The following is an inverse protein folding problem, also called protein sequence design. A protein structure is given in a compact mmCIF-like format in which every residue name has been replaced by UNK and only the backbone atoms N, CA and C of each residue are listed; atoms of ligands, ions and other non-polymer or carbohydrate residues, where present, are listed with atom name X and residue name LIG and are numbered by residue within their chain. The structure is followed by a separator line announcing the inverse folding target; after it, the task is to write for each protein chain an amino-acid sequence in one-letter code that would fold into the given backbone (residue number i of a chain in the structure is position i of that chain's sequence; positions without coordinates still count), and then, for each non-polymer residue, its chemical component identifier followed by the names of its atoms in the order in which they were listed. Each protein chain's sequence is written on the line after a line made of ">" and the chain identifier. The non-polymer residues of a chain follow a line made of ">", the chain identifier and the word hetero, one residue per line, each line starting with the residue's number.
data_IF_708847831506
#
_entry.id   IF_708847831506
#
_cell.length_a   1.000
_cell.length_b   1.000
_cell.length_c   1.000
_cell.angle_alpha   90.00
_cell.angle_beta   90.00
_cell.angle_gamma   90.00
#
_symmetry.space_group_name_H-M   'P 1'
#
loop_
_entity.id
_entity.type
_entity.pdbx_description
1 polymer ?
#
# COMPACT_ATOMS: atom_id res chain seq x y z
N UNK A 1 -5.33 -28.82 26.09
CA UNK A 1 -6.27 -27.32 26.04
C UNK A 1 -5.64 -26.58 24.66
N UNK A 2 -6.23 -26.37 23.65
CA UNK A 2 -5.81 -26.10 22.40
C UNK A 2 -6.28 -24.38 22.82
N UNK A 3 -4.93 -24.31 22.27
CA UNK A 3 -4.96 -22.56 22.07
C UNK A 3 -5.50 -21.73 21.31
N UNK A 4 -6.69 -21.71 20.67
CA UNK A 4 -6.91 -20.92 19.67
C UNK A 4 -6.16 -19.70 19.08
N UNK A 5 -5.20 -19.84 18.15
CA UNK A 5 -4.08 -18.89 18.02
C UNK A 5 -5.30 -18.00 17.35
N UNK A 6 -5.35 -16.55 18.05
CA UNK A 6 -5.74 -15.53 17.30
C UNK A 6 -5.70 -15.29 16.11
N UNK A 7 -7.18 -15.59 15.34
CA UNK A 7 -7.23 -15.86 14.07
C UNK A 7 -7.00 -14.08 13.72
N UNK A 8 -6.86 -12.96 14.38
CA UNK A 8 -6.83 -11.93 13.79
C UNK A 8 -6.36 -11.23 14.62
N UNK A 9 -5.23 -10.62 14.96
CA UNK A 9 -4.37 -9.38 15.73
C UNK A 9 -4.74 -8.40 15.46
N UNK A 10 -4.21 -7.31 16.64
CA UNK A 10 -3.68 -6.02 16.22
C UNK A 10 -3.41 -5.59 14.68
N UNK A 11 -2.00 -6.21 14.59
CA UNK A 11 -1.30 -6.26 13.27
C UNK A 11 -2.10 -6.02 11.93
N UNK A 12 -3.20 -7.16 11.62
CA UNK A 12 -3.90 -7.56 10.59
C UNK A 12 -5.05 -6.29 10.50
N UNK A 13 -5.23 -5.28 11.44
CA UNK A 13 -6.32 -4.33 12.09
C UNK A 13 -5.10 -2.92 10.74
N UNK A 14 -4.13 -3.10 11.03
CA UNK A 14 -3.09 -2.03 10.55
C UNK A 14 -2.91 -2.35 9.01
N UNK A 15 -2.91 -3.56 8.68
CA UNK A 15 -2.89 -4.02 7.41
C UNK A 15 -4.07 -4.17 6.54
N UNK A 16 -5.13 -4.10 7.28
CA UNK A 16 -6.60 -3.81 6.84
C UNK A 16 -6.76 -2.21 6.39
N UNK A 17 -6.12 -1.43 7.53
CA UNK A 17 -6.18 0.53 7.13
C UNK A 17 -4.97 0.47 5.54
N UNK A 18 -4.04 0.12 5.63
CA UNK A 18 -3.15 -0.30 4.28
C UNK A 18 -3.71 -0.62 2.82
N UNK A 19 -4.43 -1.87 2.99
CA UNK A 19 -5.46 -2.20 1.93
C UNK A 19 -6.34 -1.07 1.47
N UNK A 20 -7.21 -1.07 2.51
CA UNK A 20 -8.22 0.01 2.43
C UNK A 20 -7.88 1.51 1.70
N UNK A 21 -6.47 1.69 1.95
CA UNK A 21 -6.03 2.99 1.18
C UNK A 21 -5.64 2.83 -0.01
N UNK A 22 -5.10 1.42 -0.88
CA UNK A 22 -5.21 0.95 -1.61
C UNK A 22 -5.89 0.64 -2.45
N UNK A 23 -7.44 0.39 -2.03
CA UNK A 23 -8.65 0.50 -2.68
C UNK A 23 -9.35 1.87 -2.74
N UNK A 24 -9.15 2.74 -2.00
CA UNK A 24 -9.52 3.56 -2.22
C UNK A 24 -8.90 4.70 -3.19
N UNK A 25 -7.40 4.17 -3.62
CA UNK A 25 -6.69 4.69 -4.31
C UNK A 25 -7.40 4.52 -5.68
N UNK A 26 -7.51 3.25 -6.00
CA UNK A 26 -7.80 2.73 -7.34
C UNK A 26 -9.66 3.51 -7.34
N UNK A 27 -10.18 3.23 -6.66
CA UNK A 27 -11.39 4.18 -6.81
C UNK A 27 -11.23 5.39 -7.48
N UNK A 28 -10.48 6.45 -7.03
CA UNK A 28 -10.15 7.92 -6.96
C UNK A 28 -9.74 7.54 -8.72
N UNK A 29 -8.95 6.69 -8.70
CA UNK A 29 -8.59 6.53 -10.32
C UNK A 29 -9.06 6.26 -11.11
N UNK A 30 -9.96 5.33 -10.70
CA UNK A 30 -11.32 5.27 -11.92
C UNK A 30 -12.18 6.49 -12.15
N UNK A 31 -12.58 7.48 -10.84
CA UNK A 31 -12.90 8.61 -10.84
C UNK A 31 -12.50 9.69 -11.50
N UNK A 32 -10.96 9.58 -12.13
CA UNK A 32 -10.15 10.03 -12.93
C UNK A 32 -9.68 11.16 -11.89
N UNK A 33 -9.50 11.18 -10.85
CA UNK A 33 -8.91 11.56 -9.80
C UNK A 33 -7.29 11.28 -8.79
N UNK A 34 -6.04 10.98 -10.12
CA UNK A 34 -4.70 10.44 -9.86
C UNK A 34 -4.26 11.02 -8.94
N UNK A 35 -4.15 12.32 -8.27
CA UNK A 35 -3.65 13.31 -7.33
C UNK A 35 -4.37 12.78 -6.17
N UNK A 36 -5.47 12.64 -5.56
CA UNK A 36 -6.18 12.53 -4.51
C UNK A 36 -6.13 10.88 -3.79
N UNK A 37 -6.05 9.96 -5.43
CA UNK A 37 -5.68 8.67 -5.34
C UNK A 37 -4.24 8.49 -4.53
N UNK A 38 -3.22 9.31 -5.26
CA UNK A 38 -2.14 9.53 -4.79
C UNK A 38 -1.31 9.35 -2.85
N UNK A 39 -2.73 10.48 -2.47
CA UNK A 39 -2.73 10.89 -1.23
C UNK A 39 -2.91 9.83 -0.47
N UNK A 40 -4.12 9.04 -0.73
CA UNK A 40 -4.83 7.80 -0.32
C UNK A 40 -4.02 6.80 0.05
N UNK A 41 -3.25 5.98 -1.21
CA UNK A 41 -2.50 5.44 -0.74
C UNK A 41 -1.02 5.59 0.16
N UNK A 42 -0.74 6.80 -0.04
CA UNK A 42 0.37 7.43 0.92
C UNK A 42 0.02 7.12 2.43
N UNK A 43 -1.36 7.92 1.89
CA UNK A 43 -2.19 8.09 3.85
C UNK A 43 -2.06 6.32 4.19
N UNK A 44 -2.58 5.61 3.63
CA UNK A 44 -2.92 4.05 3.87
C UNK A 44 -1.27 3.60 4.28
N UNK A 45 -0.35 4.05 3.38
CA UNK A 45 0.86 3.65 3.98
C UNK A 45 1.93 3.80 5.08
N UNK A 46 1.62 4.79 5.19
CA UNK A 46 2.07 5.64 6.15
C UNK A 46 1.29 5.47 7.65
N UNK A 47 0.12 4.71 7.72
CA UNK A 47 -0.56 4.72 8.42
C UNK A 47 -0.33 3.41 9.06
N UNK A 48 -0.22 2.37 8.17
CA UNK A 48 -0.16 0.67 8.35
C UNK A 48 1.14 0.55 8.84
N UNK A 49 1.84 0.94 7.87
CA UNK A 49 3.30 0.11 7.76
C UNK A 49 4.31 0.97 9.29
N UNK A 50 4.37 1.88 9.58
CA UNK A 50 4.70 3.17 10.56
C UNK A 50 4.17 2.52 12.05
N UNK A 51 3.07 1.63 12.15
CA UNK A 51 2.62 1.67 13.31
C UNK A 51 2.91 -0.02 13.59
N UNK A 52 2.77 -0.72 12.18
CA UNK A 52 2.97 -2.32 12.65
C UNK A 52 4.63 -2.82 13.15
N UNK A 53 5.63 -1.78 12.44
CA UNK A 53 6.73 -1.91 13.20
C UNK A 53 7.18 -1.86 15.01
N UNK A 54 6.00 -1.05 15.50
CA UNK A 54 5.84 -0.60 16.76
C UNK A 54 5.40 -1.53 17.57
N UNK A 55 4.36 -2.02 17.09
CA UNK A 55 3.06 -2.65 17.61
C UNK A 55 3.88 -4.16 17.36
N UNK A 56 3.97 -4.56 16.38
CA UNK A 56 4.63 -6.17 16.16
C UNK A 56 5.90 -6.66 16.76
N UNK A 57 6.67 -5.72 17.30
CA UNK A 57 7.36 -5.64 18.25
C UNK A 57 7.03 -5.65 19.89
N UNK A 58 6.09 -5.87 19.82
CA UNK A 58 5.47 -5.69 21.45
C UNK A 58 4.10 -6.83 21.74
N UNK A 59 3.51 -7.47 20.87
CA UNK A 59 2.56 -8.35 20.63
C UNK A 59 3.15 -9.81 20.78
N UNK A 60 4.21 -10.14 19.79
CA UNK A 60 4.25 -11.53 20.04
C UNK A 60 3.78 -12.51 19.46
N UNK A 61 2.17 -11.63 18.44
CA UNK A 61 1.63 -12.69 17.51
C UNK A 61 1.83 -12.58 16.46
N UNK A 62 2.79 -13.70 15.52
CA UNK A 62 2.46 -14.20 14.77
C UNK A 62 1.41 -15.00 14.05
N UNK A 63 0.40 -15.20 13.12
CA UNK A 63 -0.36 -15.88 12.81
C UNK A 63 0.10 -15.72 11.11
N UNK A 64 -0.23 -17.38 10.63
CA UNK A 64 -0.10 -17.98 9.35
C UNK A 64 -1.10 -17.60 8.59
N UNK A 65 -1.92 -16.74 8.94
CA UNK A 65 -3.28 -15.85 8.51
C UNK A 65 -2.94 -14.72 7.98
N UNK A 66 -2.34 -13.93 8.74
CA UNK A 66 -1.37 -12.72 8.91
C UNK A 66 -0.84 -12.27 8.06
N UNK A 67 -0.08 -13.52 7.94
CA UNK A 67 1.00 -13.13 7.24
C UNK A 67 0.68 -13.65 5.94
N UNK A 68 -0.10 -13.93 5.52
CA UNK A 68 -0.20 -14.09 3.80
C UNK A 68 -1.36 -13.02 3.80
N UNK A 69 -2.15 -12.58 4.91
CA UNK A 69 -2.50 -11.48 4.66
C UNK A 69 -2.66 -9.82 4.44
N UNK A 70 -0.97 -10.06 5.41
CA UNK A 70 -0.04 -8.61 5.47
C UNK A 70 0.76 -8.36 3.41
N UNK A 71 1.23 -9.75 3.49
CA UNK A 71 1.53 -10.05 1.69
C UNK A 71 0.30 -9.58 0.40
N UNK A 72 -0.67 -10.07 0.76
CA UNK A 72 -1.67 -9.72 -0.43
C UNK A 72 -1.77 -8.09 -0.35
N UNK A 73 -1.59 -7.21 0.98
CA UNK A 73 -1.93 -6.13 1.65
C UNK A 73 -1.11 -5.24 0.97
N UNK A 74 0.08 -5.74 0.91
CA UNK A 74 1.77 -5.22 0.27
C UNK A 74 1.48 -5.10 -0.92
N UNK A 75 1.29 -6.50 -1.79
CA UNK A 75 1.01 -6.44 -3.36
C UNK A 75 -0.26 -5.44 -3.58
N UNK A 76 -1.52 -4.77 -3.09
CA UNK A 76 -2.09 -4.26 -3.15
C UNK A 76 -1.96 -2.56 -3.51
N UNK A 77 -1.20 -2.34 -2.05
CA UNK A 77 -0.52 -1.21 -1.85
C UNK A 77 0.66 -0.72 -2.27
N UNK A 78 1.47 -1.37 -2.95
CA UNK A 78 2.93 -1.29 -3.17
C UNK A 78 2.92 -1.25 -4.81
N UNK A 79 2.01 -2.18 -5.12
CA UNK A 79 2.24 -2.72 -6.93
C UNK A 79 0.84 -2.20 -7.25
N UNK A 80 -0.37 -2.43 -7.08
CA UNK A 80 -1.84 -2.65 -7.87
C UNK A 80 -2.06 -1.36 -7.71
N UNK A 81 -2.00 -0.61 -6.66
CA UNK A 81 -2.24 1.03 -6.46
C UNK A 81 -1.73 1.84 -7.38
N UNK A 82 0.05 1.75 -7.24
CA UNK A 82 0.69 2.43 -8.50
C UNK A 82 0.30 2.29 -9.32
N UNK A 83 0.39 1.34 -10.02
CA UNK A 83 0.48 0.68 -11.05
C UNK A 83 -0.61 1.56 -11.67
N UNK A 84 -2.02 1.46 -10.99
CA UNK A 84 -3.18 2.15 -11.55
C UNK A 84 -3.17 3.54 -11.95
N UNK A 85 -2.52 4.13 -10.68
CA UNK A 85 -2.76 5.68 -10.34
C UNK A 85 -1.69 5.72 -12.09
N UNK A 86 -0.55 5.35 -12.53
CA UNK A 86 -0.03 5.74 -13.37
C UNK A 86 -0.21 5.58 -14.75
N UNK A 87 -1.31 4.67 -14.90
CA UNK A 87 -1.91 4.19 -15.89
C UNK A 87 -2.57 5.22 -16.25
N UNK A 88 -3.44 5.79 -15.73
CA UNK A 88 -4.61 7.10 -15.12
C UNK A 88 -4.16 8.24 -15.82
N UNK A 89 -2.69 8.39 -15.11
CA UNK A 89 -2.09 9.79 -15.23
C UNK A 89 -1.80 9.89 -17.46
N UNK A 90 -1.04 8.69 -17.39
CA UNK A 90 -0.74 8.44 -18.89
C UNK A 90 -1.90 8.25 -20.03
N UNK A 91 -3.09 7.64 -19.61
CA UNK A 91 -3.91 7.84 -20.40
C UNK A 91 -4.65 8.98 -20.35
N UNK A 92 -4.86 10.27 -19.56
CA UNK A 92 -5.08 11.49 -19.55
C UNK A 92 -4.24 12.41 -18.73
N UNK A 93 -3.14 12.88 -19.74
CA UNK A 93 -1.85 13.89 -18.83
C UNK A 93 -2.50 15.43 -18.18
N UNK A 94 -3.84 15.74 -18.49
CA UNK A 94 -4.51 16.79 -17.96
C UNK A 94 -5.07 16.66 -17.00
N UNK A 95 -5.54 15.23 -16.34
CA UNK A 95 -5.70 15.15 -14.64
C UNK A 95 -5.03 15.56 -13.78
N UNK A 96 -3.81 16.12 -13.95
CA UNK A 96 -2.77 16.89 -13.01
C UNK A 96 -2.44 18.33 -13.03
N UNK A 97 -2.61 19.19 -12.22
CA UNK A 97 -2.52 20.21 -12.16
C UNK A 97 -1.71 21.30 -12.86
N UNK A 98 -0.33 20.52 -12.51
CA UNK A 98 0.88 20.71 -13.42
C UNK A 98 1.97 19.58 -14.10
N UNK A 99 2.84 20.56 -14.96
CA UNK A 99 3.36 18.79 -15.79
C UNK A 99 4.23 18.70 -15.37
N UNK A 100 5.23 19.39 -14.40
CA UNK A 100 6.33 18.91 -13.25
C UNK A 100 5.43 17.55 -12.39
N UNK A 101 4.39 18.07 -11.97
CA UNK A 101 4.01 16.74 -11.27
C UNK A 101 3.84 15.57 -11.73
N UNK A 102 3.68 15.38 -13.24
CA UNK A 102 3.65 13.75 -13.79
C UNK A 102 5.04 13.45 -13.71
N UNK A 103 6.12 13.87 -14.09
CA UNK A 103 7.43 13.80 -13.72
C UNK A 103 7.86 12.80 -12.54
N UNK A 104 7.37 13.91 -10.79
CA UNK A 104 7.24 13.50 -9.82
C UNK A 104 7.30 12.34 -9.51
N UNK A 105 5.76 12.56 -9.61
CA UNK A 105 5.05 11.15 -9.83
C UNK A 105 5.49 9.74 -9.95
N UNK A 106 5.59 10.00 -11.56
CA UNK A 106 5.99 8.60 -12.35
C UNK A 106 7.48 8.48 -11.97
N UNK A 107 8.31 9.18 -11.27
CA UNK A 107 9.62 8.88 -10.98
C UNK A 107 9.45 8.59 -9.71
N UNK A 108 8.48 8.85 -8.32
CA UNK A 108 7.93 8.72 -7.20
C UNK A 108 7.76 7.08 -6.97
N UNK A 109 6.31 6.48 -8.20
CA UNK A 109 5.74 5.77 -8.50
C UNK A 109 6.74 4.30 -8.82
N UNK A 110 7.20 4.62 -9.83
CA UNK A 110 8.66 3.68 -10.53
C UNK A 110 9.66 3.38 -8.97
N UNK A 111 9.92 4.69 -8.50
CA UNK A 111 10.57 4.45 -7.22
C UNK A 111 10.13 3.56 -6.23
N UNK A 112 8.90 3.55 -6.38
CA UNK A 112 8.44 2.88 -5.23
C UNK A 112 7.94 1.48 -5.77
N UNK A 113 7.83 1.22 -6.55
CA UNK A 113 7.99 -0.74 -7.27
C UNK A 113 9.15 -0.75 -7.27
N UNK A 114 10.55 -0.52 -7.91
CA UNK A 114 11.64 -0.84 -7.60
C UNK A 114 12.25 -1.11 -6.31
N UNK A 115 12.24 -0.29 -5.18
CA UNK A 115 12.20 -0.30 -4.11
C UNK A 115 11.80 -1.27 -3.34
N UNK A 116 10.34 -1.69 -3.07
CA UNK A 116 9.77 -2.60 -2.59
C UNK A 116 9.88 -3.84 -3.02
N UNK A 117 10.12 -4.01 -4.28
CA UNK A 117 10.65 -5.00 -5.13
C UNK A 117 11.86 -5.50 -4.68
N UNK A 118 13.17 -4.88 -4.47
CA UNK A 118 14.01 -4.72 -3.98
C UNK A 118 14.36 -5.23 -2.68
N UNK A 119 13.44 -4.83 -1.48
CA UNK A 119 13.79 -4.73 0.01
C UNK A 119 13.04 -6.17 -0.16
N UNK A 120 11.99 -6.44 -0.98
CA UNK A 120 11.35 -8.24 -0.98
C UNK A 120 12.14 -8.91 -1.58
N UNK A 121 12.86 -8.85 -2.20
CA UNK A 121 13.86 -9.78 -3.22
C UNK A 121 15.20 -9.85 -1.97
N UNK A 122 15.48 -8.94 -1.45
CA UNK A 122 17.01 -9.10 -0.06
C UNK A 122 16.29 -9.73 1.18
N UNK A 123 15.11 -9.45 1.24
CA UNK A 123 14.73 -10.15 2.35
C UNK A 123 14.31 -11.96 2.39
N UNK A 124 14.59 -12.82 1.26
CA UNK A 124 14.13 -13.96 1.03
C UNK A 124 15.18 -14.49 0.30
#
# INVERSE_FOLDING_TARGET
>A
MDRKASMFGVKDLFTTINLMGGVVGMCLCIDGQPYYASISVLLGYLLGDTMDGWVARKLGTANEFGAEFDTISDHMSHVIAPAAIVYTVYIDQRLLPEPWMNQVLSIALAGSLVLTVSVRHARN
#
